data_IF_621773208457
#
_entry.id   IF_621773208457
#
_cell.length_a   1.000
_cell.length_b   1.000
_cell.length_c   1.000
_cell.angle_alpha   90.00
_cell.angle_beta   90.00
_cell.angle_gamma   90.00
#
_symmetry.space_group_name_H-M   'P 1'
#
loop_
_entity.id
_entity.type
_entity.pdbx_description
1 polymer ?
#
# COMPACT_ATOMS: atom_id res chain seq x y z
N UNK A 1 -4.63 -4.96 -17.42
CA UNK A 1 -6.16 -5.11 -17.05
C UNK A 1 -6.41 -6.66 -17.12
N UNK A 2 -7.20 -6.69 -15.71
CA UNK A 2 -7.79 -7.96 -15.90
C UNK A 2 -9.25 -8.63 -16.48
N UNK A 3 -9.35 -9.24 -17.76
CA UNK A 3 -9.93 -9.54 -18.49
C UNK A 3 -10.48 -8.39 -19.19
N UNK A 4 -9.85 -7.55 -20.25
CA UNK A 4 -9.88 -5.73 -20.84
C UNK A 4 -10.40 -4.82 -19.81
N UNK A 5 -10.40 -5.15 -18.41
CA UNK A 5 -10.86 -3.65 -17.39
C UNK A 5 -9.42 -3.37 -16.73
N UNK A 6 -8.70 -1.93 -16.55
CA UNK A 6 -8.06 -1.77 -15.64
C UNK A 6 -9.10 -1.34 -13.95
N UNK A 7 -7.95 -0.98 -13.39
CA UNK A 7 -8.04 -1.43 -12.33
C UNK A 7 -6.97 -0.41 -11.21
N UNK A 8 -7.51 0.15 -10.23
CA UNK A 8 -6.56 1.32 -9.19
C UNK A 8 -6.81 1.38 -7.87
N UNK A 9 -6.01 0.88 -7.07
CA UNK A 9 -6.00 0.29 -5.84
C UNK A 9 -6.03 1.95 -5.02
N UNK A 10 -7.77 2.27 -4.25
CA UNK A 10 -7.73 3.54 -3.81
C UNK A 10 -7.21 2.96 -2.04
N UNK A 11 -5.96 3.44 -2.07
CA UNK A 11 -5.42 3.30 -0.52
C UNK A 11 -4.86 4.69 0.40
N UNK A 12 -4.66 4.49 1.40
CA UNK A 12 -4.43 6.07 1.93
C UNK A 12 -2.65 5.89 1.71
N UNK A 13 -2.28 7.12 1.92
CA UNK A 13 -0.70 7.47 1.73
C UNK A 13 0.15 7.71 2.89
N UNK A 14 0.07 8.65 3.88
CA UNK A 14 0.19 7.90 5.07
C UNK A 14 -0.62 8.69 6.03
N UNK A 15 -0.98 7.58 7.05
CA UNK A 15 -1.80 7.31 7.80
C UNK A 15 -1.59 8.38 9.69
N UNK A 16 -1.96 9.34 9.90
CA UNK A 16 -2.03 10.06 11.09
C UNK A 16 -1.95 9.16 12.45
N UNK A 17 -0.89 8.66 13.29
CA UNK A 17 -0.33 8.04 14.40
C UNK A 17 -0.51 8.68 15.43
N UNK A 18 -1.13 8.50 16.58
CA UNK A 18 -1.45 9.26 17.96
C UNK A 18 -0.10 8.39 18.69
N UNK A 19 0.47 9.40 19.32
CA UNK A 19 1.72 8.86 20.58
C UNK A 19 0.97 8.29 22.02
N UNK A 20 0.63 6.59 21.99
CA UNK A 20 0.37 6.88 23.30
C UNK A 20 0.53 6.99 24.33
N UNK A 21 2.05 7.20 24.46
CA UNK A 21 2.86 7.61 25.68
C UNK A 21 2.95 8.94 25.85
N UNK A 22 1.95 10.04 25.15
CA UNK A 22 1.77 11.18 25.42
C UNK A 22 0.72 11.71 26.56
N UNK A 23 0.93 12.89 26.90
CA UNK A 23 -0.27 12.92 28.37
C UNK A 23 -1.89 12.88 27.87
N UNK A 24 -2.48 13.05 28.32
CA UNK A 24 -3.87 12.92 28.06
C UNK A 24 -4.63 13.86 27.23
N UNK A 25 -4.17 15.00 27.75
CA UNK A 25 -4.78 16.27 27.47
C UNK A 25 -3.87 16.83 25.47
N UNK A 26 -3.06 16.28 25.23
CA UNK A 26 -2.06 15.95 24.28
C UNK A 26 -2.54 15.17 23.16
N UNK A 27 -3.01 13.60 23.96
CA UNK A 27 -3.89 12.97 23.06
C UNK A 27 -5.44 13.46 22.44
N UNK A 28 -5.77 14.18 23.47
CA UNK A 28 -7.00 14.36 23.03
C UNK A 28 -6.90 16.04 22.03
N UNK A 29 -5.76 16.85 22.08
CA UNK A 29 -5.57 18.05 21.32
C UNK A 29 -5.09 17.51 19.36
N UNK A 30 -4.25 15.98 19.65
CA UNK A 30 -3.93 15.68 18.79
C UNK A 30 -4.93 14.95 17.41
N UNK A 31 -6.10 14.07 18.64
CA UNK A 31 -7.02 13.48 17.92
C UNK A 31 -8.36 14.85 17.14
N UNK A 32 -8.51 15.95 18.09
CA UNK A 32 -8.76 17.26 17.47
C UNK A 32 -8.33 17.68 16.05
N UNK A 33 -7.21 17.55 16.02
CA UNK A 33 -6.05 17.83 15.06
C UNK A 33 -5.85 17.22 14.19
N UNK A 34 -6.02 15.85 14.29
CA UNK A 34 -6.70 14.59 13.06
C UNK A 34 -8.13 15.05 12.18
N UNK A 35 -8.59 14.92 13.28
CA UNK A 35 -9.93 15.25 12.67
C UNK A 35 -10.50 16.38 12.07
N UNK A 36 -9.52 17.48 12.52
CA UNK A 36 -9.79 19.00 11.30
C UNK A 36 -8.85 19.04 10.33
N UNK A 37 -7.90 18.09 10.49
CA UNK A 37 -7.12 17.62 8.94
C UNK A 37 -7.66 16.57 8.13
N UNK A 38 -9.07 16.09 8.59
CA UNK A 38 -9.18 15.17 7.32
C UNK A 38 -10.74 15.91 7.24
N UNK A 39 -11.22 16.49 8.05
CA UNK A 39 -13.00 17.12 7.66
C UNK A 39 -12.46 18.25 7.06
N UNK A 40 -11.86 19.21 7.77
CA UNK A 40 -11.94 20.71 7.50
C UNK A 40 -10.81 21.42 6.82
N UNK A 41 -9.12 21.00 6.25
CA UNK A 41 -8.02 21.93 6.01
C UNK A 41 -8.24 21.65 4.88
N UNK A 42 -8.56 20.65 4.22
CA UNK A 42 -8.98 20.80 2.87
C UNK A 42 -7.48 20.21 1.87
N UNK A 43 -6.47 19.30 2.78
CA UNK A 43 -5.21 18.56 2.77
C UNK A 43 -5.20 17.78 1.39
N UNK A 44 -6.37 16.94 1.79
CA UNK A 44 -6.57 16.14 0.34
C UNK A 44 -7.15 16.76 -0.38
N UNK A 45 -7.63 17.72 -1.37
CA UNK A 45 -7.80 18.35 -2.65
C UNK A 45 -6.48 18.86 -2.83
N UNK A 46 -5.92 20.00 -1.70
CA UNK A 46 -4.50 20.71 -1.94
C UNK A 46 -3.36 19.63 -2.24
N UNK A 47 -2.96 18.87 -1.84
CA UNK A 47 -2.18 17.40 -2.38
C UNK A 47 -2.92 16.41 -3.71
N UNK A 48 -3.67 16.42 -3.90
CA UNK A 48 -4.67 16.09 -4.71
C UNK A 48 -5.39 14.54 -4.87
N UNK A 49 -5.17 14.09 -3.56
CA UNK A 49 -5.51 13.08 -3.11
C UNK A 49 -7.03 12.83 -3.03
N UNK A 50 -7.82 11.55 -2.91
CA UNK A 50 -9.05 11.38 -2.66
C UNK A 50 -9.70 11.86 -1.43
N UNK A 51 -10.38 12.47 -0.92
CA UNK A 51 -10.97 13.27 0.10
C UNK A 51 -11.50 11.68 1.36
N UNK A 52 -10.70 11.99 2.98
CA UNK A 52 -10.73 11.00 3.65
C UNK A 52 -11.93 10.65 4.39
N UNK A 53 -12.92 12.11 4.45
CA UNK A 53 -14.08 12.54 4.65
C UNK A 53 -15.16 11.71 4.51
N UNK A 54 -16.09 10.72 5.10
CA UNK A 54 -16.98 9.76 4.59
C UNK A 54 -18.10 10.43 4.22
N UNK A 55 -18.03 11.76 4.42
CA UNK A 55 -19.37 12.53 3.51
C UNK A 55 -19.00 13.38 2.53
N UNK A 56 -17.73 12.87 1.52
CA UNK A 56 -16.95 13.93 0.51
C UNK A 56 -16.96 13.14 -0.31
N UNK A 57 -17.72 12.97 -1.05
CA UNK A 57 -17.47 11.89 -2.44
C UNK A 57 -16.59 12.19 -3.73
N UNK A 58 -16.41 13.24 -3.73
CA UNK A 58 -15.44 14.04 -5.00
C UNK A 58 -14.51 13.84 -5.28
N UNK A 59 -14.24 14.03 -6.65
CA UNK A 59 -12.37 13.24 -6.89
C UNK A 59 -12.14 14.95 -7.50
N UNK A 60 -10.51 14.78 -7.31
CA UNK A 60 -10.08 15.79 -8.05
C UNK A 60 -9.61 15.69 -9.09
N UNK A 61 -9.72 16.95 -10.21
CA UNK A 61 -9.73 16.67 -11.53
C UNK A 61 -8.16 16.02 -12.33
N UNK A 62 -7.10 15.76 -11.23
CA UNK A 62 -6.69 15.12 -11.84
C UNK A 62 -6.97 13.15 -12.36
N UNK A 63 -7.68 12.87 -11.18
CA UNK A 63 -8.31 11.78 -11.99
C UNK A 63 -9.61 11.44 -13.04
N UNK A 64 -10.02 12.62 -13.72
CA UNK A 64 -10.56 12.90 -14.82
C UNK A 64 -10.38 11.75 -15.95
N UNK A 65 -9.41 11.52 -16.39
CA UNK A 65 -9.00 10.34 -17.00
C UNK A 65 -9.17 8.84 -16.77
N UNK A 66 -9.39 8.97 -15.39
CA UNK A 66 -9.38 7.21 -14.95
C UNK A 66 -11.59 7.30 -15.04
N UNK A 67 -11.83 8.01 -15.18
CA UNK A 67 -13.32 8.00 -15.14
C UNK A 67 -13.66 8.47 -16.83
N UNK A 68 -12.90 8.59 -17.56
CA UNK A 68 -12.97 8.19 -19.14
C UNK A 68 -12.70 6.79 -19.77
N UNK A 69 -11.74 6.10 -19.32
CA UNK A 69 -11.31 4.80 -19.06
C UNK A 69 -11.75 4.02 -18.27
N UNK A 70 -12.84 4.31 -17.74
CA UNK A 70 -14.02 3.59 -16.56
C UNK A 70 -12.68 2.57 -15.84
N UNK A 71 -11.97 3.20 -15.19
CA UNK A 71 -11.15 2.87 -14.42
C UNK A 71 -11.57 2.34 -13.03
N UNK A 72 -11.71 1.08 -12.67
CA UNK A 72 -12.38 0.94 -11.55
C UNK A 72 -11.75 1.19 -9.99
N UNK A 73 -12.01 1.70 -9.20
CA UNK A 73 -11.04 1.73 -7.26
C UNK A 73 -11.72 0.89 -6.95
N UNK A 74 -10.34 -0.14 -6.75
CA UNK A 74 -10.82 -1.04 -5.11
C UNK A 74 -9.61 -0.85 -4.09
N UNK A 75 -10.33 -1.12 -2.95
CA UNK A 75 -9.77 -0.89 -1.82
C UNK A 75 -8.54 -2.47 -1.46
N UNK A 76 -7.99 -3.01 -0.67
CA UNK A 76 -7.51 -3.78 -0.51
C UNK A 76 -8.35 -4.45 0.56
N UNK A 77 -8.47 -5.88 0.70
CA UNK A 77 -9.70 -6.23 1.62
C UNK A 77 -8.79 -6.33 2.86
N UNK A 78 -9.55 -6.62 4.18
CA UNK A 78 -8.77 -6.98 5.34
C UNK A 78 -8.19 -8.47 5.25
N UNK A 79 -7.44 -8.87 5.95
CA UNK A 79 -7.02 -10.19 5.69
C UNK A 79 -8.11 -11.30 6.56
N UNK A 80 -7.85 -12.38 5.96
CA UNK A 80 -8.51 -13.34 6.65
C UNK A 80 -8.75 -13.55 8.50
N UNK A 81 -9.84 -13.85 8.94
CA UNK A 81 -9.42 -14.10 10.25
C UNK A 81 -7.98 -14.65 10.95
N UNK A 82 -6.95 -14.26 11.79
CA UNK A 82 -6.25 -15.07 12.27
C UNK A 82 -5.67 -15.37 11.23
N UNK A 83 -5.37 -14.26 10.28
CA UNK A 83 -4.23 -14.05 8.63
C UNK A 83 -3.86 -12.43 9.39
N UNK A 84 -4.17 -11.59 10.31
CA UNK A 84 -3.53 -9.75 9.73
C UNK A 84 -2.10 -9.99 10.29
N UNK A 85 -1.94 -10.68 10.25
CA UNK A 85 -0.02 -10.45 10.71
C UNK A 85 0.83 -11.11 9.50
N UNK A 86 -0.02 -12.01 8.96
CA UNK A 86 0.37 -13.26 7.80
C UNK A 86 1.30 -12.47 6.92
N UNK A 87 1.06 -11.29 6.18
CA UNK A 87 1.77 -10.46 5.09
C UNK A 87 3.14 -9.89 6.14
N UNK A 88 3.10 -9.47 7.03
CA UNK A 88 4.42 -9.04 7.79
C UNK A 88 5.66 -10.51 7.88
N UNK A 89 5.00 -10.94 8.11
CA UNK A 89 5.37 -12.49 8.87
C UNK A 89 6.21 -13.07 7.15
N UNK A 90 5.47 -12.57 6.09
CA UNK A 90 6.19 -13.20 4.92
C UNK A 90 7.24 -12.60 4.15
N UNK A 91 6.72 -10.99 4.76
CA UNK A 91 7.66 -9.87 4.25
C UNK A 91 9.40 -9.94 5.44
N UNK A 92 9.26 -10.25 6.34
CA UNK A 92 10.24 -10.83 7.41
C UNK A 92 11.05 -11.82 6.42
N UNK A 93 10.20 -12.81 6.99
CA UNK A 93 10.91 -14.24 6.50
C UNK A 93 10.86 -14.44 4.71
N UNK A 94 11.02 -13.36 4.07
CA UNK A 94 11.19 -13.31 2.64
C UNK A 94 12.77 -12.34 2.67
N UNK A 95 12.46 -11.58 3.29
CA UNK A 95 13.56 -10.52 3.43
C UNK A 95 12.55 -9.57 2.44
N UNK A 96 11.49 -9.89 1.25
CA UNK A 96 11.22 -8.93 0.20
C UNK A 96 11.10 -7.47 0.34
N UNK A 97 10.17 -7.68 1.89
CA UNK A 97 9.46 -6.15 2.03
C UNK A 97 8.42 -5.57 1.03
N UNK A 98 7.87 -6.55 0.57
CA UNK A 98 6.82 -6.25 -0.32
C UNK A 98 5.40 -5.26 -0.01
N UNK A 99 5.52 -3.83 -0.37
CA UNK A 99 4.74 -2.78 -0.21
C UNK A 99 5.33 -2.43 1.71
N UNK A 100 6.76 -2.94 2.19
CA UNK A 100 6.86 -2.57 3.54
C UNK A 100 8.25 -1.76 3.45
N UNK A 101 8.22 -0.57 2.97
CA UNK A 101 9.15 -0.12 2.65
C UNK A 101 10.67 -0.78 1.91
N UNK A 102 11.75 -0.25 1.93
CA UNK A 102 12.91 -1.36 1.62
C UNK A 102 13.08 -1.20 0.19
N UNK A 103 13.81 -0.22 -0.63
CA UNK A 103 13.90 -0.05 -2.46
C UNK A 103 15.23 -0.70 -2.72
N UNK A 104 15.84 -1.55 -2.50
CA UNK A 104 17.05 -1.99 -2.75
C UNK A 104 16.92 -3.01 -3.73
N UNK A 105 15.57 -3.84 -3.67
CA UNK A 105 15.42 -5.11 -4.20
C UNK A 105 14.54 -4.35 -5.78
N UNK A 106 13.80 -2.87 -5.71
CA UNK A 106 13.42 -2.32 -6.87
C UNK A 106 15.01 -1.91 -7.67
N UNK A 107 16.09 -1.32 -7.13
CA UNK A 107 16.69 -0.63 -7.68
C UNK A 107 17.70 -1.19 -8.31
N UNK A 108 17.77 -2.76 -7.86
CA UNK A 108 18.34 -4.07 -8.29
C UNK A 108 18.00 -4.43 -10.19
N UNK A 109 16.38 -4.58 -10.12
CA UNK A 109 15.75 -4.41 -11.22
C UNK A 109 16.58 -3.53 -12.40
N UNK A 110 16.53 -2.54 -12.26
CA UNK A 110 16.81 -1.40 -12.83
C UNK A 110 18.56 -1.23 -13.33
N UNK A 111 19.20 -2.12 -12.33
CA UNK A 111 20.97 -1.98 -12.28
C UNK A 111 20.98 -3.55 -13.02
N UNK A 112 20.16 -4.55 -12.77
CA UNK A 112 20.73 -5.77 -14.06
C UNK A 112 19.60 -5.13 -15.29
N UNK A 113 18.82 -4.26 -15.37
CA UNK A 113 18.45 -4.23 -16.69
C UNK A 113 19.41 -3.02 -17.43
N UNK A 114 20.35 -2.15 -16.97
CA UNK A 114 20.86 -1.27 -17.41
C UNK A 114 21.87 -1.94 -18.04
N UNK A 115 22.99 -2.95 -17.28
CA UNK A 115 23.91 -3.92 -17.16
C UNK A 115 23.94 -4.94 -18.35
N UNK A 116 22.31 -5.38 -18.45
CA UNK A 116 21.96 -6.70 -18.97
C UNK A 116 22.60 -7.74 -19.06
N UNK A 117 22.62 -8.09 -17.40
CA UNK A 117 23.41 -9.09 -16.51
C UNK A 117 22.50 -10.00 -15.87
N UNK A 118 21.34 -9.85 -15.55
CA UNK A 118 20.31 -10.55 -15.28
C UNK A 118 18.97 -10.12 -15.86
N UNK A 119 18.38 -11.15 -15.99
CA UNK A 119 16.75 -11.17 -17.06
C UNK A 119 15.87 -10.56 -15.77
N UNK A 120 14.52 -10.16 -16.15
CA UNK A 120 13.54 -9.95 -15.44
C UNK A 120 13.08 -10.99 -14.31
N UNK A 121 12.70 -12.13 -15.55
CA UNK A 121 12.26 -13.50 -15.32
C UNK A 121 13.20 -14.50 -14.17
N UNK A 122 14.57 -14.09 -14.37
CA UNK A 122 15.53 -14.26 -13.49
C UNK A 122 15.04 -13.94 -12.16
N UNK A 123 14.80 -12.67 -11.95
CA UNK A 123 14.64 -11.89 -10.72
C UNK A 123 13.71 -12.05 -9.73
N UNK A 124 12.38 -12.48 -10.93
CA UNK A 124 11.33 -12.98 -10.30
C UNK A 124 11.00 -13.77 -9.51
N UNK A 125 12.00 -15.22 -10.43
CA UNK A 125 12.37 -17.05 -10.05
C UNK A 125 12.84 -16.87 -8.93
N UNK A 126 13.51 -15.87 -8.48
CA UNK A 126 14.64 -15.34 -7.11
C UNK A 126 13.47 -15.06 -6.18
N UNK A 127 12.56 -14.01 -6.46
CA UNK A 127 11.78 -14.00 -5.39
C UNK A 127 10.57 -14.64 -4.94
N UNK A 128 10.20 -14.99 -6.36
CA UNK A 128 9.37 -16.39 -5.98
C UNK A 128 9.53 -17.41 -5.04
N UNK A 129 10.75 -17.60 -5.46
CA UNK A 129 11.58 -19.03 -4.16
C UNK A 129 11.43 -18.14 -2.69
N UNK A 130 12.10 -17.48 -2.31
CA UNK A 130 12.15 -16.67 -1.45
C UNK A 130 11.02 -16.41 -0.81
N UNK A 131 9.56 -16.11 -1.42
CA UNK A 131 8.74 -16.17 -0.89
C UNK A 131 7.72 -17.69 -0.36
N UNK A 132 7.99 -18.18 -1.92
CA UNK A 132 7.45 -20.00 -1.27
C UNK A 132 8.32 -20.55 -0.27
N UNK A 133 9.34 -19.89 0.26
CA UNK A 133 10.01 -21.03 1.10
C UNK A 133 9.31 -19.92 2.29
N UNK A 134 8.75 -18.63 2.57
CA UNK A 134 8.54 -18.01 3.69
C UNK A 134 7.66 -18.28 3.53
N UNK A 135 6.40 -19.14 2.77
CA UNK A 135 5.03 -19.38 2.79
C UNK A 135 5.31 -20.73 3.66
N UNK A 136 6.40 -21.60 3.37
CA UNK A 136 6.30 -22.88 4.01
C UNK A 136 7.01 -22.52 5.45
N UNK A 137 7.52 -21.55 5.68
CA UNK A 137 7.75 -20.92 7.40
C UNK A 137 6.69 -20.97 8.30
N UNK A 138 5.96 -20.10 7.84
CA UNK A 138 4.56 -19.63 7.96
C UNK A 138 3.39 -20.74 7.68
N UNK A 139 3.77 -22.32 7.38
CA UNK A 139 2.73 -23.02 7.35
C UNK A 139 1.93 -22.72 6.21
N UNK A 140 1.96 -21.70 5.12
CA UNK A 140 0.72 -21.52 4.24
C UNK A 140 0.24 -22.60 3.31
N UNK A 141 -0.96 -22.94 3.38
CA UNK A 141 -1.38 -23.89 2.30
C UNK A 141 -1.50 -23.38 0.67
N UNK A 142 -0.57 -23.24 0.22
CA UNK A 142 -0.05 -22.93 -1.22
C UNK A 142 -1.17 -23.77 -2.03
N UNK A 143 -1.94 -23.35 -3.09
CA UNK A 143 -3.08 -23.63 -3.89
C UNK A 143 -2.45 -23.64 -5.45
#
# INVERSE_FOLDING_TARGET
AVSGRQYASAGPDYCFGINKNSSADNQKAALVFVKWMTEKSGFAYNEGGIPIAADDNNYPAAYASFAENNVTYVSDNPAASGEEDLLNKLNADSELNINNGGNDKIQKIIEHAANRDETFDEIMNEWNKKWADAQNTENVEVK
#
